data_IF_273591733738
#
_entry.id   IF_273591733738
#
_cell.length_a   1.000
_cell.length_b   1.000
_cell.length_c   1.000
_cell.angle_alpha   90.00
_cell.angle_beta   90.00
_cell.angle_gamma   90.00
#
_symmetry.space_group_name_H-M   'P 1'
#
loop_
_entity.id
_entity.type
_entity.pdbx_description
1 polymer ?
#
# COMPACT_ATOMS: atom_id res chain seq x y z
N UNK A 1 -6.82 -17.64 1.24
CA UNK A 1 -7.78 -16.90 0.48
C UNK A 1 -7.09 -15.54 -0.76
N UNK A 2 -5.95 -15.23 0.25
CA UNK A 2 -5.45 -13.97 -0.29
C UNK A 2 -5.15 -14.08 -1.76
N UNK A 3 -4.44 -14.79 -2.24
CA UNK A 3 -3.66 -15.37 -3.63
C UNK A 3 -4.79 -14.78 -4.81
N UNK A 4 -6.39 -15.03 -4.42
CA UNK A 4 -7.40 -14.82 -5.78
C UNK A 4 -7.70 -13.21 -5.11
N UNK A 5 -7.47 -12.86 -3.95
CA UNK A 5 -8.02 -11.33 -3.70
C UNK A 5 -7.25 -10.28 -3.85
N UNK A 6 -5.99 -11.00 -4.30
CA UNK A 6 -4.36 -10.13 -4.86
C UNK A 6 -4.93 -9.90 -6.38
N UNK A 7 -5.17 -10.95 -6.85
CA UNK A 7 -5.54 -11.29 -8.34
C UNK A 7 -6.16 -10.26 -8.90
N UNK A 8 -7.45 -10.34 -7.82
CA UNK A 8 -8.73 -9.50 -8.33
C UNK A 8 -8.35 -7.85 -7.60
N UNK A 9 -7.54 -7.39 -7.10
CA UNK A 9 -7.08 -6.07 -6.57
C UNK A 9 -6.38 -5.64 -7.76
N UNK A 10 -5.57 -6.54 -8.27
CA UNK A 10 -4.46 -6.01 -9.85
C UNK A 10 -5.24 -5.79 -10.65
N UNK A 11 -6.52 -6.79 -10.81
CA UNK A 11 -7.82 -6.78 -12.21
C UNK A 11 -8.36 -5.35 -12.21
N UNK A 12 -8.46 -4.87 -10.97
CA UNK A 12 -9.30 -3.55 -10.14
C UNK A 12 -8.62 -2.68 -10.56
N UNK A 13 -6.96 -2.45 -10.29
CA UNK A 13 -6.47 -1.35 -10.42
C UNK A 13 -6.32 -1.09 -12.31
N UNK A 14 -6.43 -2.62 -13.00
CA UNK A 14 -5.95 -2.14 -14.53
C UNK A 14 -7.72 -1.16 -14.51
N UNK A 15 -8.55 -1.52 -14.18
CA UNK A 15 -9.48 -1.02 -14.57
C UNK A 15 -10.19 0.00 -14.04
N UNK A 16 -9.01 0.98 -13.45
CA UNK A 16 -9.13 2.28 -12.13
C UNK A 16 -10.30 2.42 -11.53
N UNK A 17 -10.50 0.94 -11.10
CA UNK A 17 -11.60 0.83 -10.32
C UNK A 17 -10.82 0.65 -8.18
N UNK A 18 -10.07 1.72 -7.91
CA UNK A 18 -9.35 1.91 -6.92
C UNK A 18 -10.01 1.90 -5.78
N UNK A 19 -11.25 1.87 -5.39
CA UNK A 19 -11.86 1.54 -4.11
C UNK A 19 -12.07 -0.01 -4.29
N UNK A 20 -12.41 -0.90 -5.09
CA UNK A 20 -12.18 -2.05 -5.05
C UNK A 20 -11.23 -2.91 -4.77
N UNK A 21 -10.14 -2.05 -5.87
CA UNK A 21 -9.00 -2.54 -5.26
C UNK A 21 -7.83 -2.38 -4.05
N UNK A 22 -8.45 -1.32 -3.16
CA UNK A 22 -8.32 -1.31 -2.00
C UNK A 22 -8.33 -1.88 -1.46
N UNK A 23 -10.03 -2.32 -1.45
CA UNK A 23 -10.96 -3.47 -0.38
C UNK A 23 -9.86 -4.83 -0.60
N UNK A 24 -10.05 -5.64 -1.91
CA UNK A 24 -9.39 -6.57 -2.45
C UNK A 24 -7.79 -6.73 -1.61
N UNK A 25 -6.84 -5.84 -1.64
CA UNK A 25 -5.64 -5.99 -1.09
C UNK A 25 -5.39 -5.77 0.47
N UNK A 26 -6.73 -5.09 0.87
CA UNK A 26 -6.28 -5.05 2.26
C UNK A 26 -6.88 -6.58 2.83
N UNK A 27 -7.75 -6.98 2.43
CA UNK A 27 -8.76 -8.51 2.25
C UNK A 27 -7.19 -9.32 2.44
N UNK A 28 -6.79 -9.47 1.21
CA UNK A 28 -5.23 -10.00 0.80
C UNK A 28 -4.13 -9.99 1.98
N UNK A 29 -4.21 -8.94 2.21
CA UNK A 29 -3.18 -8.39 3.07
C UNK A 29 -3.54 -9.47 4.50
N UNK A 30 -4.63 -8.87 5.28
CA UNK A 30 -5.13 -9.61 6.35
C UNK A 30 -4.79 -11.37 6.39
N UNK A 31 -5.25 -11.69 5.01
CA UNK A 31 -5.08 -13.18 5.25
C UNK A 31 -3.47 -13.36 4.90
N UNK A 32 -2.99 -12.69 4.02
CA UNK A 32 -1.23 -13.33 4.59
C UNK A 32 -0.41 -12.80 5.66
N UNK A 33 -1.26 -11.73 6.61
CA UNK A 33 -0.48 -11.56 7.98
C UNK A 33 -0.41 -12.79 8.56
N UNK A 34 -2.02 -13.01 8.48
CA UNK A 34 -2.39 -14.34 9.85
C UNK A 34 -2.27 -15.58 9.25
N UNK A 35 -1.42 -15.52 7.79
CA UNK A 35 -0.88 -16.73 7.64
C UNK A 35 0.79 -16.85 7.76
N UNK A 36 0.79 -15.90 8.48
CA UNK A 36 2.47 -15.72 8.35
C UNK A 36 3.23 -15.18 7.74
N UNK A 37 2.71 -15.26 6.00
CA UNK A 37 3.52 -15.62 4.38
C UNK A 37 4.12 -13.86 4.01
N UNK A 38 5.31 -14.37 3.52
CA UNK A 38 5.90 -12.98 3.20
C UNK A 38 5.65 -12.09 2.38
N UNK A 39 4.58 -12.69 1.74
CA UNK A 39 3.04 -12.07 0.25
C UNK A 39 3.11 -11.19 1.27
N UNK A 40 2.47 -10.74 2.37
CA UNK A 40 2.15 -9.48 3.11
C UNK A 40 2.31 -8.35 2.74
N UNK A 41 3.68 -8.36 2.88
CA UNK A 41 4.53 -6.88 2.59
C UNK A 41 4.03 -6.89 0.89
N UNK A 42 4.29 -7.47 0.25
CA UNK A 42 4.36 -7.12 -1.14
C UNK A 42 2.62 -6.95 -1.34
N UNK A 43 1.63 -7.28 -0.59
CA UNK A 43 0.18 -6.82 -0.79
C UNK A 43 0.01 -5.86 -0.22
N UNK A 44 0.45 -4.96 0.86
CA UNK A 44 0.85 -3.75 1.72
C UNK A 44 1.34 -2.47 1.01
N UNK A 45 2.16 -3.03 0.36
CA UNK A 45 2.59 -1.95 -0.97
C UNK A 45 1.92 -1.53 -2.19
N UNK A 46 0.25 -2.89 -2.33
CA UNK A 46 -0.50 -2.29 -3.60
C UNK A 46 -1.77 -1.85 -2.53
N UNK A 47 -1.72 -2.20 -1.66
CA UNK A 47 -2.77 -1.71 -0.83
C UNK A 47 -2.46 0.09 -0.65
N UNK A 48 -1.33 0.26 0.02
CA UNK A 48 -1.13 1.79 0.14
C UNK A 48 -0.77 2.08 -1.09
N UNK A 49 -0.70 2.06 -2.34
CA UNK A 49 -0.37 2.63 -3.83
C UNK A 49 -2.30 2.82 -4.15
N UNK A 50 -3.21 1.52 -3.45
CA UNK A 50 -4.34 1.71 -3.95
C UNK A 50 -5.15 3.41 -2.89
N UNK A 51 -4.66 3.31 -2.02
CA UNK A 51 -5.09 4.57 -1.07
C UNK A 51 -4.85 5.83 -1.60
N UNK A 52 -3.64 5.75 -2.57
CA UNK A 52 -3.12 7.46 -2.66
C UNK A 52 -3.88 7.95 -4.29
N UNK A 53 -3.93 6.27 -4.93
CA UNK A 53 -5.07 6.73 -6.38
C UNK A 53 -6.26 6.73 -5.92
N UNK A 54 -7.22 6.22 -4.88
CA UNK A 54 -8.33 6.81 -4.70
C UNK A 54 -8.79 8.29 -3.83
N UNK A 55 -7.91 9.16 -4.48
CA UNK A 55 -7.48 10.22 -3.09
C UNK A 55 -8.19 10.54 -1.89
N UNK A 56 -7.51 9.25 -1.13
CA UNK A 56 -8.19 9.04 0.29
C UNK A 56 -7.46 9.53 1.35
N UNK A 57 -8.10 10.42 2.14
CA UNK A 57 -7.13 10.96 3.40
C UNK A 57 -7.04 10.28 4.29
N UNK A 58 -7.19 8.77 4.28
CA UNK A 58 -6.93 7.76 5.47
C UNK A 58 -5.51 7.14 5.35
N UNK A 59 -4.76 7.06 6.64
CA UNK A 59 -3.52 6.38 6.35
C UNK A 59 -3.60 5.35 6.56
N UNK A 60 -3.11 4.57 5.71
CA UNK A 60 -3.18 2.92 5.67
C UNK A 60 -2.47 2.66 6.72
N UNK A 61 -1.40 3.04 7.30
CA UNK A 61 -0.68 2.54 8.39
C UNK A 61 -1.33 2.72 9.94
N UNK A 62 -2.59 3.89 10.01
CA UNK A 62 -3.58 4.02 11.06
C UNK A 62 -3.91 2.88 11.79
N UNK A 63 -4.13 1.86 10.32
CA UNK A 63 -5.09 0.54 10.45
C UNK A 63 -4.40 -0.31 12.08
N UNK A 64 -5.25 -0.82 12.67
CA UNK A 64 -4.32 -1.72 13.87
C UNK A 64 -3.53 -2.79 13.06
N UNK A 65 -4.00 -3.35 11.88
CA UNK A 65 -2.85 -3.98 10.81
C UNK A 65 -1.80 -3.95 10.68
N UNK A 66 -1.93 -2.46 9.62
CA UNK A 66 -0.94 -2.08 8.95
C UNK A 66 0.47 -1.08 10.11
N UNK A 67 0.17 -1.12 11.14
CA UNK A 67 0.66 -0.44 11.75
C UNK A 67 2.00 -0.51 12.15
N UNK A 68 2.08 -1.71 13.05
CA UNK A 68 3.47 -2.70 13.23
C UNK A 68 4.63 -2.58 11.97
N UNK A 69 4.39 -2.47 10.21
CA UNK A 69 4.94 -2.22 9.44
C UNK A 69 5.34 -1.03 9.07
N UNK A 70 5.00 0.04 9.82
CA UNK A 70 5.62 1.36 9.62
C UNK A 70 7.20 1.63 9.40
N UNK A 71 8.15 0.40 10.06
CA UNK A 71 8.93 0.75 10.37
C UNK A 71 9.89 -0.18 9.66
N UNK A 72 9.30 -1.09 9.06
CA UNK A 72 9.74 -2.15 8.24
C UNK A 72 10.78 -1.87 7.06
N UNK A 73 11.90 -2.45 6.85
CA UNK A 73 12.45 -1.49 5.79
C UNK A 73 12.13 -1.35 3.97
N UNK A 74 11.43 -2.37 4.08
CA UNK A 74 10.58 -2.90 2.69
C UNK A 74 9.71 -1.85 2.95
N UNK A 75 8.95 -0.99 3.22
CA UNK A 75 7.87 -0.44 3.72
C UNK A 75 7.82 0.90 3.88
N UNK A 76 9.34 1.32 5.04
CA UNK A 76 9.04 2.60 5.09
C UNK A 76 9.83 3.66 3.85
N UNK A 77 10.21 2.96 2.45
CA UNK A 77 10.12 4.18 1.80
C UNK A 77 8.10 4.66 1.20
N UNK A 78 7.52 3.23 1.08
CA UNK A 78 5.93 3.76 0.82
C UNK A 78 5.11 4.66 2.00
N UNK A 79 5.91 4.18 3.36
CA UNK A 79 5.61 5.15 5.04
C UNK A 79 5.55 6.85 4.28
N UNK A 80 6.83 6.69 4.05
CA UNK A 80 6.87 8.32 3.67
C UNK A 80 6.53 8.98 2.13
N UNK A 81 6.50 8.20 1.08
CA UNK A 81 5.26 8.39 0.35
C UNK A 81 4.28 8.64 0.42
N UNK A 82 3.70 7.99 1.19
CA UNK A 82 2.06 8.23 1.75
C UNK A 82 2.58 10.12 2.52
N UNK A 83 2.75 9.79 3.43
CA UNK A 83 3.04 11.27 4.21
C UNK A 83 3.45 12.32 3.31
N UNK A 84 3.93 12.10 2.67
CA UNK A 84 4.68 13.74 1.64
C UNK A 84 3.20 13.61 0.41
N UNK A 85 2.10 12.90 0.23
CA UNK A 85 1.33 12.85 -0.44
C UNK A 85 0.23 13.36 0.22
N UNK A 86 -0.21 12.57 1.18
CA UNK A 86 -1.13 13.55 2.18
C UNK A 86 -1.29 15.28 2.79
N UNK A 87 0.45 15.59 2.72
CA UNK A 87 0.54 16.86 2.62
C UNK A 87 0.89 17.82 1.51
N UNK A 88 0.57 17.08 0.30
CA UNK A 88 0.69 17.59 -0.74
C UNK A 88 1.86 18.15 -1.07
N UNK A 89 2.90 17.60 -0.43
CA UNK A 89 4.25 18.02 -0.96
C UNK A 89 5.15 17.49 -1.88
N UNK A 90 4.67 17.49 -3.20
CA UNK A 90 5.29 17.30 -4.25
C UNK A 90 6.57 17.43 -4.73
N UNK A 91 8.06 17.88 -4.26
CA UNK A 91 8.68 18.25 -4.52
C UNK A 91 9.34 16.89 -3.59
N UNK A 92 8.81 16.74 -2.17
CA UNK A 92 9.66 15.78 -1.56
C UNK A 92 8.92 14.39 -1.80
N UNK A 93 7.84 14.05 -2.53
CA UNK A 93 7.74 13.01 -3.09
C UNK A 93 8.51 12.61 -4.23
N UNK A 94 8.46 13.41 -5.13
CA UNK A 94 9.70 12.96 -6.19
C UNK A 94 10.65 12.75 -5.88
N UNK A 95 11.39 13.46 -4.92
CA UNK A 95 12.98 13.22 -4.36
C UNK A 95 12.61 12.19 -3.61
N UNK A 96 11.65 11.42 -3.52
CA UNK A 96 11.43 10.09 -2.32
C UNK A 96 11.70 8.91 -3.25
N UNK A 97 10.85 9.27 -4.50
CA UNK A 97 10.43 8.36 -5.81
C UNK A 97 11.97 7.78 -5.86
N UNK A 98 13.07 8.73 -6.29
CA UNK A 98 14.13 9.03 -6.88
C UNK A 98 15.05 8.07 -5.76
N UNK A 99 14.82 8.07 -4.72
CA UNK A 99 15.41 7.41 -3.61
C UNK A 99 15.34 6.21 -3.63
N UNK A 100 14.32 5.60 -3.59
CA UNK A 100 13.41 4.72 -3.85
C UNK A 100 13.79 3.93 -4.73
N UNK A 101 13.58 4.77 -5.92
CA UNK A 101 14.36 3.98 -7.78
C UNK A 101 15.96 3.27 -7.35
N UNK A 102 16.49 3.38 -6.66
CA UNK A 102 18.19 3.94 -6.92
C UNK A 102 18.29 2.61 -6.03
N UNK A 103 17.87 1.52 -5.28
CA UNK A 103 17.80 -0.17 -4.95
C UNK A 103 16.93 -1.27 -5.72
#
# INVERSE_FOLDING_TARGET
MGVIRECGGKMHMVQREWEKARNDFFEAFKNYDEAGVQRRVQCLKYLVLANMLMNSDINPFDSQEAKPYKNDPEIVAMTNLVSAYMKNEIREFEKLLKQASAF
#
